data_IF_357758621087
#
_entry.id   IF_357758621087
#
_cell.length_a   1.000
_cell.length_b   1.000
_cell.length_c   1.000
_cell.angle_alpha   90.00
_cell.angle_beta   90.00
_cell.angle_gamma   90.00
#
_symmetry.space_group_name_H-M   'P 1'
#
loop_
_entity.id
_entity.type
_entity.pdbx_description
1 polymer ?
#
# COMPACT_ATOMS: atom_id res chain seq x y z
N UNK A 1 -20.77 34.35 5.63
CA UNK A 1 -20.60 34.08 6.37
C UNK A 1 -19.96 32.01 6.73
N UNK A 2 -20.40 31.16 6.04
CA UNK A 2 -20.76 30.16 6.01
C UNK A 2 -19.16 29.92 4.93
N UNK A 3 -18.86 30.44 4.12
CA UNK A 3 -17.90 30.04 3.45
C UNK A 3 -16.71 30.34 3.65
N UNK A 4 -16.63 31.13 4.33
CA UNK A 4 -14.82 31.77 5.26
C UNK A 4 -14.61 30.40 6.46
N UNK A 5 -15.61 30.04 6.78
CA UNK A 5 -15.38 28.75 8.20
C UNK A 5 -15.06 27.77 7.40
N UNK A 6 -15.99 27.29 6.42
CA UNK A 6 -15.49 26.17 5.58
C UNK A 6 -13.82 26.09 5.50
N UNK A 7 -13.50 27.31 4.77
CA UNK A 7 -11.69 26.94 3.97
C UNK A 7 -10.92 27.46 5.09
N UNK A 8 -11.52 27.91 5.89
CA UNK A 8 -11.05 27.51 7.46
C UNK A 8 -10.42 26.48 8.26
N UNK A 9 -11.57 25.74 8.26
CA UNK A 9 -11.43 24.47 8.47
C UNK A 9 -10.86 23.27 7.87
N UNK A 10 -10.99 23.51 6.68
CA UNK A 10 -10.38 22.70 5.42
C UNK A 10 -8.68 22.68 5.38
N UNK A 11 -8.55 24.26 5.15
CA UNK A 11 -7.13 24.46 5.25
C UNK A 11 -6.72 23.98 7.14
N UNK A 12 -6.96 24.07 7.72
CA UNK A 12 -6.35 23.37 9.24
C UNK A 12 -6.57 22.00 8.50
N UNK A 13 -7.42 21.10 8.06
CA UNK A 13 -7.58 19.48 8.16
C UNK A 13 -5.91 19.22 7.28
N UNK A 14 -6.31 20.07 5.97
CA UNK A 14 -5.13 19.69 5.48
C UNK A 14 -3.56 20.01 5.78
N UNK A 15 -3.59 20.91 6.78
CA UNK A 15 -2.12 21.02 7.45
C UNK A 15 -1.96 19.92 8.49
N UNK A 16 -2.85 19.78 8.97
CA UNK A 16 -2.78 18.21 10.15
C UNK A 16 -2.02 17.03 9.06
N UNK A 17 -2.82 16.63 8.12
CA UNK A 17 -2.58 15.90 7.12
C UNK A 17 -0.97 15.99 6.24
N UNK A 18 -0.69 17.64 6.12
CA UNK A 18 0.53 17.26 5.85
C UNK A 18 1.69 17.15 6.67
N UNK A 19 1.42 17.30 7.84
CA UNK A 19 2.11 17.47 9.24
C UNK A 19 2.47 16.26 9.04
N UNK A 20 1.46 15.29 9.78
CA UNK A 20 1.71 13.94 9.64
C UNK A 20 2.58 12.75 8.42
N UNK A 21 2.15 13.83 7.54
CA UNK A 21 2.68 12.87 6.53
C UNK A 21 4.84 13.23 6.30
N UNK A 22 4.54 14.31 6.56
CA UNK A 22 6.06 15.35 6.90
C UNK A 22 6.90 14.71 7.77
N UNK A 23 6.14 14.20 8.82
CA UNK A 23 6.84 13.77 10.38
C UNK A 23 7.08 12.02 9.36
N UNK A 24 6.59 10.99 8.59
CA UNK A 24 6.68 10.20 8.88
C UNK A 24 7.92 10.23 7.79
N UNK A 25 7.64 10.70 7.25
CA UNK A 25 8.56 11.18 5.71
C UNK A 25 10.57 11.09 6.76
N UNK A 26 10.31 12.26 7.63
CA UNK A 26 11.57 13.10 7.96
C UNK A 26 12.16 11.23 8.71
N UNK A 27 11.13 10.73 9.76
CA UNK A 27 11.65 9.23 10.47
C UNK A 27 11.66 8.21 9.44
N UNK A 28 11.42 8.28 8.71
CA UNK A 28 11.82 7.03 7.50
C UNK A 28 13.21 7.38 6.99
N UNK A 29 13.60 8.88 6.46
CA UNK A 29 14.78 9.28 6.26
C UNK A 29 15.95 8.99 6.83
N UNK A 30 15.60 9.52 8.35
CA UNK A 30 16.65 9.23 9.50
C UNK A 30 16.85 7.66 9.89
N UNK A 31 15.97 7.12 9.84
CA UNK A 31 15.84 5.08 10.12
C UNK A 31 16.64 4.76 9.15
N UNK A 32 15.44 4.79 8.16
CA UNK A 32 15.89 3.70 7.00
C UNK A 32 15.09 2.37 7.29
N UNK A 33 14.67 1.89 8.39
CA UNK A 33 14.52 0.79 8.53
C UNK A 33 13.46 0.03 7.61
N UNK A 34 12.00 0.85 7.69
CA UNK A 34 11.26 0.75 6.61
C UNK A 34 11.04 0.27 5.72
N UNK A 35 11.86 0.97 4.82
CA UNK A 35 12.07 0.71 3.57
C UNK A 35 13.26 -0.14 3.30
N UNK A 36 13.99 -0.49 4.26
CA UNK A 36 15.03 -1.50 4.03
C UNK A 36 14.68 -2.73 4.10
N UNK A 37 13.69 -3.10 5.46
CA UNK A 37 12.83 -4.49 5.95
C UNK A 37 11.92 -4.87 4.49
N UNK A 38 10.91 -3.58 3.99
CA UNK A 38 10.19 -4.03 2.88
C UNK A 38 11.31 -4.42 1.64
N UNK A 39 12.32 -3.73 1.11
CA UNK A 39 13.11 -4.07 -0.29
C UNK A 39 14.01 -5.48 0.24
N UNK A 40 14.47 -5.74 1.16
CA UNK A 40 15.06 -6.94 1.57
C UNK A 40 14.13 -7.84 1.32
N UNK A 41 13.15 -7.67 1.64
CA UNK A 41 12.06 -8.76 1.98
C UNK A 41 11.15 -9.13 0.73
N UNK A 42 10.96 -8.15 -0.22
CA UNK A 42 10.28 -8.13 -1.75
C UNK A 42 11.81 -8.56 -2.53
N UNK A 43 13.06 -8.38 -2.38
CA UNK A 43 14.06 -8.67 -3.37
C UNK A 43 14.12 -10.31 -2.88
N UNK A 44 14.10 -10.95 -1.67
CA UNK A 44 14.21 -12.36 -0.96
C UNK A 44 13.02 -13.20 -1.55
N UNK A 45 12.12 -12.40 -1.41
CA UNK A 45 10.52 -13.30 -2.50
C UNK A 45 10.94 -13.62 -3.82
N UNK A 46 11.52 -12.37 -4.79
CA UNK A 46 12.01 -12.33 -5.95
C UNK A 46 12.75 -13.41 -6.42
N UNK A 47 14.26 -13.61 -5.27
CA UNK A 47 15.07 -14.02 -5.40
C UNK A 47 14.93 -16.01 -5.12
N UNK A 48 14.04 -16.17 -4.75
CA UNK A 48 13.47 -17.28 -3.98
C UNK A 48 12.38 -17.75 -5.07
N UNK A 49 11.42 -17.19 -5.69
CA UNK A 49 10.70 -17.70 -7.25
C UNK A 49 11.54 -17.65 -8.35
N UNK A 50 12.26 -16.94 -8.56
CA UNK A 50 13.53 -17.09 -9.71
C UNK A 50 14.47 -18.64 -9.37
N UNK A 51 14.94 -18.89 -8.41
CA UNK A 51 15.43 -20.33 -8.20
C UNK A 51 14.38 -21.10 -8.59
N UNK A 52 13.28 -20.85 -7.61
CA UNK A 52 12.47 -22.28 -7.66
C UNK A 52 11.47 -22.71 -9.16
N UNK A 53 11.68 -21.86 -9.88
CA UNK A 53 10.97 -21.59 -11.03
C UNK A 53 11.60 -21.88 -12.32
N UNK A 54 11.63 -23.59 -12.71
CA UNK A 54 12.25 -23.51 -13.97
C UNK A 54 11.27 -22.75 -15.47
N UNK A 55 12.40 -21.89 -15.37
CA UNK A 55 12.25 -20.50 -16.71
C UNK A 55 12.17 -21.15 -18.18
N UNK A 56 12.24 -22.39 -18.63
CA UNK A 56 12.93 -23.07 -19.58
C UNK A 56 11.69 -24.01 -19.56
N UNK A 57 10.52 -24.13 -19.36
CA UNK A 57 9.44 -24.94 -19.01
C UNK A 57 8.12 -24.07 -18.98
N UNK A 58 7.84 -23.24 -17.93
CA UNK A 58 6.85 -21.95 -17.90
C UNK A 58 7.67 -20.78 -18.41
N UNK A 59 6.65 -19.36 -19.09
CA UNK A 59 7.19 -18.28 -19.47
C UNK A 59 7.23 -17.79 -18.46
N UNK A 60 8.00 -16.65 -18.11
CA UNK A 60 8.31 -15.75 -16.96
C UNK A 60 6.85 -14.65 -17.19
N UNK A 61 6.37 -14.29 -18.66
CA UNK A 61 5.37 -13.38 -18.68
C UNK A 61 3.82 -14.18 -18.27
N UNK A 62 4.08 -15.06 -17.96
CA UNK A 62 2.36 -16.14 -16.94
C UNK A 62 2.97 -15.85 -15.64
N UNK A 63 3.99 -15.96 -15.06
CA UNK A 63 4.06 -16.37 -13.71
C UNK A 63 4.61 -15.04 -12.96
N UNK A 64 5.25 -14.05 -14.02
CA UNK A 64 5.91 -12.79 -13.50
C UNK A 64 5.03 -11.38 -12.61
N UNK A 65 3.83 -11.56 -13.22
CA UNK A 65 2.59 -10.89 -12.44
C UNK A 65 3.00 -11.10 -11.33
N UNK A 66 2.28 -12.52 -10.81
CA UNK A 66 1.26 -13.14 -10.01
C UNK A 66 2.81 -12.66 -8.74
N UNK A 67 3.92 -13.31 -8.83
CA UNK A 67 5.41 -13.07 -8.39
C UNK A 67 5.62 -11.56 -7.98
N UNK A 68 5.87 -11.00 -8.52
CA UNK A 68 5.51 -9.35 -8.22
C UNK A 68 4.46 -8.98 -7.82
N UNK A 69 3.50 -9.47 -7.82
CA UNK A 69 2.18 -8.72 -6.75
C UNK A 69 1.95 -9.61 -5.14
N UNK A 70 2.89 -10.72 -5.34
CA UNK A 70 3.33 -11.74 -4.32
C UNK A 70 4.27 -10.59 -3.28
N UNK A 71 5.53 -10.39 -4.01
CA UNK A 71 6.60 -9.56 -3.22
C UNK A 71 6.48 -8.24 -2.67
N UNK A 72 5.18 -7.40 -3.21
CA UNK A 72 4.45 -6.38 -3.12
C UNK A 72 3.77 -6.15 -1.95
N UNK A 73 2.87 -7.53 -2.06
CA UNK A 73 1.69 -8.02 -0.57
C UNK A 73 2.80 -8.07 0.31
N UNK A 74 3.56 -8.18 0.65
CA UNK A 74 4.18 -9.23 1.62
C UNK A 74 5.49 -7.81 1.96
N UNK A 75 5.84 -6.99 1.15
CA UNK A 75 6.58 -6.01 1.57
C UNK A 75 5.34 -4.88 2.20
N UNK A 76 4.68 -5.05 1.70
CA UNK A 76 3.58 -4.10 2.19
C UNK A 76 3.05 -4.57 3.54
N UNK A 77 2.82 -5.57 3.80
CA UNK A 77 2.21 -6.13 4.97
C UNK A 77 3.48 -5.79 6.09
N UNK A 78 4.69 -6.32 5.78
CA UNK A 78 5.50 -5.58 6.81
C UNK A 78 5.77 -4.09 6.65
N UNK A 79 5.56 -2.85 5.74
CA UNK A 79 5.75 -1.48 6.53
C UNK A 79 4.51 -1.32 6.55
N UNK A 80 3.23 -1.68 6.46
CA UNK A 80 2.29 -1.34 7.35
C UNK A 80 1.86 -1.82 8.95
N UNK A 81 2.77 -2.91 8.96
CA UNK A 81 2.98 -3.02 10.81
C UNK A 81 3.82 -2.52 11.35
N UNK A 82 4.72 -2.27 10.54
CA UNK A 82 6.11 -1.35 10.96
C UNK A 82 5.37 0.38 11.19
N UNK A 83 4.87 0.64 10.31
CA UNK A 83 4.43 2.21 10.62
C UNK A 83 3.39 2.45 11.65
N UNK A 84 2.97 1.90 12.01
CA UNK A 84 1.80 2.15 13.54
C UNK A 84 3.09 1.76 14.67
N UNK A 85 3.81 0.54 14.39
CA UNK A 85 4.70 0.08 15.86
C UNK A 85 5.49 1.50 16.04
N UNK A 86 5.85 2.18 15.47
CA UNK A 86 7.17 2.99 15.60
C UNK A 86 6.44 4.22 16.45
N UNK A 87 4.88 4.81 16.31
CA UNK A 87 4.08 5.09 16.59
C UNK A 87 3.78 5.12 18.41
N UNK A 88 3.58 4.04 18.79
CA UNK A 88 3.24 3.07 20.25
C UNK A 88 4.68 3.06 20.70
N UNK A 89 5.88 2.37 20.05
CA UNK A 89 6.89 2.17 20.94
C UNK A 89 7.31 3.66 21.75
N UNK A 90 7.16 4.81 20.75
CA UNK A 90 7.28 6.64 21.05
C UNK A 90 6.82 6.86 21.87
N UNK A 91 5.29 6.37 22.40
CA UNK A 91 4.11 7.21 23.26
C UNK A 91 3.69 8.32 22.29
N UNK A 92 3.82 8.14 20.84
CA UNK A 92 3.81 9.24 20.23
C UNK A 92 1.91 9.36 20.08
N UNK A 93 1.57 7.94 19.71
CA UNK A 93 0.12 7.84 19.17
C UNK A 93 -0.87 8.54 20.07
N UNK A 94 -0.08 8.21 21.67
CA UNK A 94 -1.14 9.02 23.29
C UNK A 94 -1.12 10.26 23.08
N UNK A 95 -0.14 11.01 22.41
CA UNK A 95 0.45 12.59 22.28
C UNK A 95 -0.32 13.08 21.02
N UNK A 96 -0.53 12.34 20.35
CA UNK A 96 -0.92 12.95 18.78
C UNK A 96 -3.06 12.80 18.97
N UNK A 97 -3.51 11.73 19.89
CA UNK A 97 -4.56 11.59 20.66
C UNK A 97 -5.11 12.75 21.49
N UNK A 98 -4.11 13.07 22.55
CA UNK A 98 -4.21 14.04 23.20
C UNK A 98 -4.26 15.39 22.23
N UNK A 99 -3.65 15.35 21.61
CA UNK A 99 -3.46 17.02 20.78
C UNK A 99 -5.05 17.16 19.97
N UNK A 100 -5.42 18.19 19.56
CA UNK A 100 -6.89 18.24 18.90
C UNK A 100 -6.49 18.26 17.10
N UNK A 101 -6.02 16.71 16.96
CA UNK A 101 -6.11 16.56 15.67
C UNK A 101 -7.30 15.31 14.98
N UNK A 102 -7.66 16.21 14.05
CA UNK A 102 -8.61 15.71 13.62
C UNK A 102 -8.80 13.52 13.50
N UNK A 103 -9.38 12.74 13.78
CA UNK A 103 -9.24 11.29 13.35
C UNK A 103 -8.96 10.92 12.02
N UNK A 104 -9.69 11.43 11.24
CA UNK A 104 -9.73 11.28 9.71
C UNK A 104 -8.75 11.95 9.57
N UNK A 105 -8.47 13.27 9.16
CA UNK A 105 -6.54 13.83 8.99
C UNK A 105 -5.72 12.64 9.56
N UNK A 106 -5.91 12.01 10.87
CA UNK A 106 -4.26 11.28 11.00
C UNK A 106 -4.75 9.88 9.94
N UNK A 107 -5.84 9.25 9.88
CA UNK A 107 -6.26 8.24 9.02
C UNK A 107 -5.58 8.66 7.46
N UNK A 108 -5.81 9.76 6.59
CA UNK A 108 -5.53 10.16 5.27
C UNK A 108 -3.85 10.52 5.77
N UNK A 109 -3.15 11.05 6.76
CA UNK A 109 -2.25 11.24 6.55
C UNK A 109 -1.21 9.73 6.78
N UNK A 110 -1.46 8.90 7.47
CA UNK A 110 -1.38 7.74 6.87
C UNK A 110 -1.37 6.80 6.21
N UNK A 111 -2.63 7.08 5.41
CA UNK A 111 -2.41 6.30 4.44
C UNK A 111 -1.74 7.19 3.11
N UNK A 112 -1.54 8.40 3.22
CA UNK A 112 -1.11 9.27 2.39
C UNK A 112 0.55 8.27 2.02
N UNK A 113 1.39 8.36 3.86
CA UNK A 113 2.73 8.02 3.89
C UNK A 113 2.45 6.81 3.24
N UNK A 114 1.95 5.91 3.82
CA UNK A 114 2.23 3.97 3.90
C UNK A 114 2.01 4.11 1.86
N UNK A 115 0.88 4.83 1.46
CA UNK A 115 0.78 4.65 -0.25
C UNK A 115 2.02 5.37 -0.89
N UNK A 116 2.85 6.27 -0.01
CA UNK A 116 3.72 6.71 -1.11
C UNK A 116 5.03 5.89 -1.09
N UNK A 117 5.57 5.41 0.41
CA UNK A 117 6.61 4.30 0.99
C UNK A 117 6.34 3.31 -0.36
N UNK A 118 5.15 2.60 -0.02
CA UNK A 118 4.88 1.55 -0.69
C UNK A 118 5.66 1.34 -2.35
N UNK A 119 4.73 2.68 -2.94
CA UNK A 119 4.94 3.21 -4.35
C UNK A 119 6.59 3.31 -4.72
N UNK A 120 7.28 4.23 -4.02
CA UNK A 120 8.70 3.72 -3.77
C UNK A 120 9.45 2.81 -3.69
N UNK A 121 9.33 1.80 -2.83
CA UNK A 121 9.50 0.79 -2.81
C UNK A 121 9.48 0.19 -4.11
N UNK A 122 8.61 0.05 -4.59
CA UNK A 122 7.44 -0.75 -6.04
C UNK A 122 8.29 -0.48 -6.21
N UNK A 123 8.26 0.87 -7.03
CA UNK A 123 9.54 1.38 -7.73
C UNK A 123 10.93 1.26 -8.22
N UNK A 124 11.39 0.69 -6.66
CA UNK A 124 12.90 0.60 -6.48
C UNK A 124 13.07 -1.04 -7.63
N UNK A 125 11.85 -2.31 -6.78
CA UNK A 125 12.09 -3.34 -7.05
C UNK A 125 11.67 -3.68 -8.74
N UNK A 126 10.88 -3.00 -9.18
CA UNK A 126 10.70 -2.92 -10.89
C UNK A 126 11.46 -3.45 -11.51
N UNK A 127 13.07 -2.67 -11.47
CA UNK A 127 14.10 -2.80 -12.63
C UNK A 127 14.42 -4.09 -12.24
N UNK A 128 14.88 -4.41 -10.97
CA UNK A 128 15.37 -5.68 -10.48
C UNK A 128 14.14 -6.83 -11.11
N UNK A 129 13.38 -6.64 -11.09
CA UNK A 129 12.38 -7.70 -11.22
C UNK A 129 12.33 -8.13 -12.64
N UNK A 130 12.28 -6.85 -13.78
CA UNK A 130 12.75 -6.75 -15.40
C UNK A 130 14.20 -7.49 -15.62
N UNK A 131 15.20 -7.71 -14.89
CA UNK A 131 16.36 -7.96 -15.36
C UNK A 131 16.37 -9.56 -14.50
N UNK A 132 15.76 -9.90 -13.59
CA UNK A 132 15.34 -11.21 -13.28
C UNK A 132 14.58 -12.17 -14.21
N UNK A 133 13.88 -11.41 -14.46
CA UNK A 133 12.90 -12.41 -14.79
C UNK A 133 12.63 -12.14 -16.84
N UNK A 134 13.67 -11.46 -17.07
CA UNK A 134 14.04 -10.71 -18.25
C UNK A 134 12.92 -10.49 -19.05
N UNK A 135 12.05 -9.57 -18.65
CA UNK A 135 10.28 -9.11 -19.18
C UNK A 135 10.94 -7.74 -19.30
N UNK A 136 10.72 -7.44 -20.41
CA UNK A 136 11.05 -5.46 -20.68
C UNK A 136 9.33 -5.27 -20.62
N UNK A 137 9.36 -4.57 -19.41
CA UNK A 137 8.12 -3.57 -19.30
C UNK A 137 8.30 -1.96 -19.56
N UNK A 138 9.43 -1.63 -20.19
CA UNK A 138 9.78 -0.12 -20.85
C UNK A 138 8.52 0.16 -21.79
N UNK A 139 8.03 -0.52 -22.67
CA UNK A 139 7.21 -0.29 -23.46
C UNK A 139 5.86 0.33 -23.37
N UNK A 140 5.44 -0.84 -21.63
CA UNK A 140 4.60 -0.80 -20.84
C UNK A 140 4.15 -0.11 -19.96
N UNK A 141 4.96 0.81 -19.78
CA UNK A 141 5.19 1.37 -18.60
C UNK A 141 3.76 2.25 -18.05
N UNK A 142 3.44 2.69 -18.65
CA UNK A 142 2.39 3.76 -18.41
C UNK A 142 1.16 2.94 -18.02
N UNK A 143 0.86 2.25 -18.99
CA UNK A 143 -0.11 1.29 -18.54
C UNK A 143 0.16 0.21 -17.21
N UNK A 144 1.14 0.20 -17.12
CA UNK A 144 1.84 -0.75 -15.73
C UNK A 144 1.68 0.66 -14.67
N UNK A 145 2.31 1.64 -15.02
CA UNK A 145 2.45 2.50 -13.41
C UNK A 145 0.54 2.63 -13.03
N UNK A 146 -0.12 2.66 -14.01
CA UNK A 146 -1.40 2.80 -13.63
C UNK A 146 -2.52 1.91 -12.56
N UNK A 147 -1.66 0.47 -13.34
CA UNK A 147 -2.47 -0.79 -12.78
C UNK A 147 -1.56 -1.26 -11.41
N UNK A 148 -0.52 -0.25 -11.09
CA UNK A 148 0.41 -0.48 -9.25
C UNK A 148 -0.18 1.12 -8.97
N UNK A 149 -0.71 1.65 -9.31
CA UNK A 149 -1.10 2.62 -8.60
C UNK A 149 -2.87 2.49 -8.22
N UNK A 150 -3.54 1.62 -8.41
CA UNK A 150 -4.72 1.14 -8.19
C UNK A 150 -4.58 0.32 -7.30
N UNK A 151 -4.01 -0.92 -7.75
CA UNK A 151 -4.01 -1.79 -6.69
C UNK A 151 -2.98 -1.65 -5.13
N UNK A 152 -2.45 -0.58 -5.38
CA UNK A 152 -1.69 0.02 -4.21
C UNK A 152 -2.39 0.53 -3.15
N UNK A 153 -3.17 1.79 -4.03
CA UNK A 153 -3.94 2.11 -3.79
C UNK A 153 -5.40 1.40 -2.45
N UNK A 154 -5.83 0.46 -2.84
CA UNK A 154 -6.63 -0.04 -2.75
C UNK A 154 -5.98 -1.51 -1.54
N UNK A 155 -4.90 -1.67 -1.51
CA UNK A 155 -4.10 -2.35 -0.69
C UNK A 155 -3.73 -1.23 0.81
N UNK A 156 -3.31 -0.22 0.72
CA UNK A 156 -2.48 0.94 1.45
C UNK A 156 -3.63 0.96 2.20
N UNK A 157 -5.21 1.50 1.79
CA UNK A 157 -6.33 2.28 1.97
C UNK A 157 -6.99 0.97 3.49
N UNK A 158 -7.26 -0.34 3.27
CA UNK A 158 -7.94 -1.03 3.87
C UNK A 158 -6.16 -1.68 5.16
N UNK A 159 -5.71 -1.60 4.59
CA UNK A 159 -4.22 -2.21 5.17
C UNK A 159 -4.14 -1.07 6.15
N UNK A 160 -4.05 0.17 6.28
CA UNK A 160 -4.09 1.14 7.33
C UNK A 160 -5.10 1.34 7.84
N UNK A 161 -6.38 0.70 7.61
CA UNK A 161 -7.32 0.72 8.80
C UNK A 161 -7.25 -0.11 9.54
N UNK A 162 -6.61 -1.78 8.70
CA UNK A 162 -6.24 -3.36 9.42
C UNK A 162 -5.25 -2.90 10.98
N UNK A 163 -4.03 -1.94 10.40
CA UNK A 163 -3.19 -1.77 11.02
C UNK A 163 -3.09 -0.77 12.16
N UNK A 164 -4.17 0.10 11.86
CA UNK A 164 -4.58 1.42 13.30
C UNK A 164 -5.23 0.40 14.54
N UNK A 165 -6.40 -0.63 13.80
CA UNK A 165 -6.87 -1.09 14.37
C UNK A 165 -5.98 -2.44 15.52
N UNK A 166 -5.18 -3.01 14.76
CA UNK A 166 -4.26 -4.21 15.56
C UNK A 166 -2.99 -3.28 15.89
N UNK A 167 -2.86 -2.50 16.17
CA UNK A 167 -2.04 -1.27 17.19
C UNK A 167 -2.09 -1.54 18.19
N UNK A 168 -3.07 -1.67 18.73
CA UNK A 168 -3.54 -2.04 20.64
C UNK A 168 -3.72 -3.50 20.37
N UNK A 169 -3.68 -4.27 19.65
CA UNK A 169 -3.69 -6.10 20.16
C UNK A 169 -2.36 -6.38 20.93
N UNK A 170 -2.07 -7.62 21.27
CA UNK A 170 -0.78 -7.67 21.89
C UNK A 170 -0.28 -8.76 20.95
N UNK A 171 -1.27 -9.06 20.16
CA UNK A 171 -0.65 -9.98 18.97
C UNK A 171 -0.79 -9.66 17.55
N UNK A 172 -0.38 -8.41 17.16
CA UNK A 172 -0.54 -7.35 15.98
C UNK A 172 -0.17 -7.60 14.94
N UNK A 173 1.11 -8.36 15.41
CA UNK A 173 2.19 -9.00 13.77
C UNK A 173 1.31 -10.16 13.33
N UNK A 174 0.23 -11.06 14.23
CA UNK A 174 -0.14 -12.26 13.00
C UNK A 174 -1.49 -11.46 13.05
N UNK A 175 -2.06 -10.46 13.26
CA UNK A 175 -3.77 -10.47 13.34
C UNK A 175 -3.90 -9.42 11.90
N UNK A 176 -2.61 -8.53 11.57
CA UNK A 176 -3.34 -8.15 10.74
C UNK A 176 -3.15 -8.96 8.93
N UNK A 177 -2.05 -9.52 8.80
CA UNK A 177 -2.09 -10.46 7.83
C UNK A 177 -3.21 -11.07 7.91
N UNK A 178 -4.07 -11.72 8.73
CA UNK A 178 -4.83 -12.67 9.20
C UNK A 178 -6.33 -11.93 8.25
N UNK A 179 -6.06 -10.72 8.57
CA UNK A 179 -7.37 -9.70 8.54
C UNK A 179 -7.43 -9.33 7.20
N UNK A 180 -6.41 -8.66 7.11
CA UNK A 180 -5.92 -8.25 5.41
C UNK A 180 -5.66 -9.20 3.84
N UNK A 181 -5.52 -10.56 4.10
CA UNK A 181 -5.05 -11.23 3.27
C UNK A 181 -6.81 -11.83 2.93
N UNK A 182 -7.57 -11.95 3.18
CA UNK A 182 -8.67 -12.30 2.67
C UNK A 182 -9.70 -11.14 2.36
N UNK A 183 -9.45 -9.94 2.78
CA UNK A 183 -9.95 -8.60 2.04
C UNK A 183 -9.20 -7.92 0.96
N UNK A 184 -7.76 -8.30 0.45
CA UNK A 184 -7.21 -8.02 -0.16
C UNK A 184 -7.64 -9.09 -1.49
N UNK A 185 -8.00 -10.00 -1.44
CA UNK A 185 -7.73 -10.89 -2.50
C UNK A 185 -8.22 -10.26 -3.89
N UNK A 186 -9.72 -9.60 -4.07
CA UNK A 186 -10.14 -9.34 -5.55
C UNK A 186 -9.00 -8.19 -6.19
N UNK A 187 -8.34 -7.10 -4.94
CA UNK A 187 -7.84 -6.45 -5.39
C UNK A 187 -6.28 -6.98 -5.80
N UNK A 188 -5.66 -8.12 -5.53
CA UNK A 188 -4.46 -8.78 -5.60
C UNK A 188 -5.17 -9.61 -7.51
N UNK A 189 -5.76 -10.35 -7.24
CA UNK A 189 -6.36 -10.78 -8.62
C UNK A 189 -6.39 -9.75 -9.77
N UNK A 190 -7.39 -8.57 -9.47
CA UNK A 190 -7.31 -7.84 -10.49
C UNK A 190 -6.30 -7.21 -11.02
N UNK A 191 -5.36 -6.76 -10.43
CA UNK A 191 -3.93 -6.53 -10.32
C UNK A 191 -2.86 -7.22 -11.18
N UNK A 192 -3.13 -7.98 -10.24
CA UNK A 192 -1.98 -9.63 -11.42
C UNK A 192 -2.71 -9.93 -12.82
N UNK A 193 -3.91 -10.12 -12.91
CA UNK A 193 -4.98 -9.79 -14.13
C UNK A 193 -4.34 -9.31 -15.46
N UNK A 194 -4.83 -7.25 -14.51
CA UNK A 194 -4.22 -6.22 -15.47
C UNK A 194 -2.66 -6.10 -15.80
N UNK A 195 -1.67 -6.63 -14.91
CA UNK A 195 -0.34 -6.75 -15.34
C UNK A 195 -0.07 -7.44 -16.03
N UNK A 196 -0.45 -9.04 -16.20
CA UNK A 196 -0.67 -9.88 -17.16
C UNK A 196 -1.09 -9.81 -18.72
N UNK A 197 -1.78 -8.89 -18.61
CA UNK A 197 -2.77 -8.35 -19.84
C UNK A 197 -1.70 -7.00 -20.66
N UNK A 198 -1.04 -6.09 -19.39
CA UNK A 198 -0.01 -5.57 -19.96
C UNK A 198 1.00 -5.68 -20.69
N UNK A 199 2.00 -6.97 -20.01
CA UNK A 199 3.30 -7.10 -20.78
C UNK A 199 2.87 -8.34 -21.55
N UNK A 200 1.34 -8.69 -21.93
CA UNK A 200 0.98 -9.53 -23.10
C UNK A 200 0.77 -7.97 -24.31
N UNK A 201 0.95 -6.98 -24.14
CA UNK A 201 0.70 -5.85 -24.79
C UNK A 201 -0.91 -5.71 -25.43
N UNK A 202 -1.71 -6.28 -24.50
CA UNK A 202 -3.18 -5.75 -24.56
C UNK A 202 -3.55 -4.09 -24.68
N UNK A 203 -4.39 -3.64 -24.85
CA UNK A 203 -4.90 -2.34 -25.45
C UNK A 203 -5.51 -1.87 -23.88
N UNK A 204 -5.58 -1.02 -23.26
CA UNK A 204 -6.33 -0.81 -21.89
C UNK A 204 -8.08 -0.81 -21.89
N UNK A 205 -8.66 -1.00 -23.16
CA UNK A 205 -9.75 -1.62 -23.34
C UNK A 205 -10.38 -2.97 -22.95
N UNK A 206 -9.39 -3.47 -23.07
CA UNK A 206 -9.67 -5.21 -22.51
C UNK A 206 -9.54 -5.57 -20.91
N UNK A 207 -8.85 -3.86 -20.15
CA UNK A 207 -8.48 -4.43 -19.01
C UNK A 207 -9.68 -3.51 -17.42
N UNK A 208 -10.46 -2.91 -18.47
CA UNK A 208 -11.61 -2.32 -18.34
C UNK A 208 -12.70 -2.85 -16.87
N UNK A 209 -12.42 -4.34 -17.12
CA UNK A 209 -13.18 -5.14 -16.09
C UNK A 209 -12.55 -5.30 -14.59
N UNK A 210 -11.48 -5.53 -14.97
CA UNK A 210 -10.40 -5.85 -13.55
C UNK A 210 -10.58 -4.47 -13.44
N UNK A 211 -10.29 -3.54 -14.13
CA UNK A 211 -9.74 -2.03 -13.47
C UNK A 211 -11.14 -1.16 -12.52
N UNK A 212 -12.13 -1.44 -13.19
CA UNK A 212 -13.56 -1.64 -12.81
C UNK A 212 -13.77 -1.95 -11.28
N UNK A 213 -13.40 -3.50 -11.10
CA UNK A 213 -13.29 -4.14 -10.04
C UNK A 213 -12.42 -3.32 -9.14
N UNK A 214 -11.47 -3.71 -9.33
CA UNK A 214 -10.28 -2.96 -8.14
C UNK A 214 -10.75 -1.72 -7.69
N UNK A 215 -10.86 -0.55 -8.46
CA UNK A 215 -11.72 0.37 -8.10
C UNK A 215 -12.85 0.96 -7.62
N UNK A 216 -14.01 -0.31 -7.81
CA UNK A 216 -15.24 -0.55 -6.73
C UNK A 216 -14.86 -0.76 -5.53
N UNK A 217 -13.79 -1.89 -5.39
CA UNK A 217 -13.10 -2.46 -4.33
C UNK A 217 -12.66 -1.21 -3.21
N UNK A 218 -11.75 -0.27 -3.82
CA UNK A 218 -10.80 1.15 -3.53
C UNK A 218 -12.31 2.20 -3.33
N UNK A 219 -13.23 2.16 -3.60
CA UNK A 219 -13.77 3.29 -3.12
C UNK A 219 -14.92 2.03 -1.90
N UNK A 220 -15.16 1.49 -2.14
CA UNK A 220 -15.41 0.32 -0.84
C UNK A 220 -14.86 0.48 0.52
N UNK A 221 -13.57 0.43 -0.03
CA UNK A 221 -12.62 0.98 0.97
C UNK A 221 -12.12 1.94 1.86
N UNK A 222 -12.45 2.66 1.10
CA UNK A 222 -12.51 4.73 1.33
C UNK A 222 -13.38 4.46 2.22
N UNK A 223 -14.73 4.06 1.78
CA UNK A 223 -15.78 4.64 2.57
C UNK A 223 -16.12 3.72 3.84
N UNK A 224 -15.71 2.58 3.97
CA UNK A 224 -15.79 1.75 5.33
C UNK A 224 -14.71 2.20 6.02
N UNK A 225 -13.58 2.91 5.81
CA UNK A 225 -12.28 3.46 6.35
C UNK A 225 -13.08 4.51 7.30
N UNK A 226 -13.58 5.63 6.30
CA UNK A 226 -13.90 7.01 6.60
C UNK A 226 -15.15 6.46 7.78
N UNK A 227 -16.28 5.35 7.83
CA UNK A 227 -17.29 5.06 8.94
C UNK A 227 -16.68 4.64 9.79
N UNK A 228 -15.13 3.85 9.78
CA UNK A 228 -15.12 3.27 11.09
C UNK A 228 -14.15 3.70 12.09
N UNK A 229 -13.02 4.95 11.07
CA UNK A 229 -12.10 5.10 11.89
C UNK A 229 -12.31 6.01 13.10
N UNK A 230 -13.22 6.43 13.37
CA UNK A 230 -13.60 7.86 14.34
C UNK A 230 -13.93 6.52 15.76
N UNK A 231 -14.37 4.91 15.71
CA UNK A 231 -14.94 4.49 16.16
C UNK A 231 -13.28 3.57 16.70
N UNK A 232 -12.66 3.04 15.85
CA UNK A 232 -11.20 2.82 15.61
C UNK A 232 -10.28 3.38 16.77
N UNK A 233 -10.45 4.69 17.28
CA UNK A 233 -9.12 5.25 17.28
C UNK A 233 -9.98 6.42 18.90
N UNK A 234 -11.15 5.48 19.58
CA UNK A 234 -11.71 5.50 20.32
C UNK A 234 -11.13 5.55 21.21
N UNK A 235 -10.76 3.48 21.39
CA UNK A 235 -10.36 2.95 22.29
C UNK A 235 -8.80 2.99 22.71
#
# INVERSE_FOLDING_TARGET
MHTGVLVIAMNRYLNQVRAIVWKDFITELKTRELFSSMFIFALLVIIIFIFSINLSIVKASEIGPGVMWVAFLFAGTIGLNRSFMLEKEKDCLQGLLIAPVDRTALYFGKLISNFSFLLIMEFLILPIFMIFFNIDLIPHLLPLIYVIFAGTLGFCTIGTLLSSLSANLKSRDIMLPILLYPLIIPIIIGSVRMTSQVIAGEPLSSMTNWLSLVLCFDVIYIAVSIMIIDFVLEE
#
